data_IF_032681238511
#
_entry.id   IF_032681238511
#
_cell.length_a   1.000
_cell.length_b   1.000
_cell.length_c   1.000
_cell.angle_alpha   90.00
_cell.angle_beta   90.00
_cell.angle_gamma   90.00
#
_symmetry.space_group_name_H-M   'P 1'
#
loop_
_entity.id
_entity.type
_entity.pdbx_description
1 polymer ?
#
# COMPACT_ATOMS: atom_id res chain seq x y z
N UNK A 1 -14.78 -51.98 -34.25
CA UNK A 1 -15.14 -50.70 -33.99
C UNK A 1 -15.46 -50.51 -32.69
N UNK A 2 -14.78 -50.37 -31.64
CA UNK A 2 -15.24 -49.85 -30.58
C UNK A 2 -14.99 -48.46 -29.89
N UNK A 3 -16.12 -47.83 -29.58
CA UNK A 3 -16.38 -46.15 -29.74
C UNK A 3 -15.63 -45.66 -28.34
N UNK A 4 -14.58 -45.07 -28.95
CA UNK A 4 -13.81 -43.92 -27.93
C UNK A 4 -15.01 -43.32 -26.52
N UNK A 5 -14.95 -43.43 -25.56
CA UNK A 5 -15.32 -42.31 -24.28
C UNK A 5 -15.09 -40.92 -24.48
N UNK A 6 -16.11 -40.18 -25.30
CA UNK A 6 -15.87 -39.10 -25.49
C UNK A 6 -15.54 -38.08 -23.97
N UNK A 7 -14.88 -37.31 -24.48
CA UNK A 7 -13.79 -36.38 -23.75
C UNK A 7 -15.10 -35.13 -22.94
N UNK A 8 -15.09 -35.82 -21.58
CA UNK A 8 -15.75 -35.52 -20.33
C UNK A 8 -14.26 -33.61 -20.30
N UNK A 9 -15.44 -32.69 -20.15
CA UNK A 9 -14.53 -31.35 -19.93
C UNK A 9 -13.95 -31.70 -18.96
N UNK A 10 -12.02 -30.94 -19.41
CA UNK A 10 -11.12 -30.81 -18.41
C UNK A 10 -11.39 -29.90 -17.60
N UNK A 11 -11.93 -29.42 -16.15
CA UNK A 11 -12.32 -28.78 -15.24
C UNK A 11 -10.48 -28.89 -14.86
N UNK A 12 -10.40 -27.63 -14.54
CA UNK A 12 -8.82 -27.48 -14.32
C UNK A 12 -8.24 -28.16 -13.18
N UNK A 13 -7.28 -28.99 -13.69
CA UNK A 13 -7.19 -29.75 -12.09
C UNK A 13 -6.49 -29.78 -11.27
N UNK A 14 -6.82 -28.17 -10.41
CA UNK A 14 -6.36 -27.81 -9.56
C UNK A 14 -7.70 -28.01 -8.37
N UNK A 15 -7.16 -27.64 -6.56
CA UNK A 15 -8.48 -27.77 -5.64
C UNK A 15 -9.18 -26.61 -6.06
N UNK A 16 -10.31 -26.43 -5.44
CA UNK A 16 -11.34 -25.09 -5.40
C UNK A 16 -10.90 -24.45 -4.42
N UNK A 17 -9.94 -25.02 -3.32
CA UNK A 17 -9.54 -24.39 -2.16
C UNK A 17 -8.30 -23.42 -2.95
N UNK A 18 -7.67 -23.96 -3.67
CA UNK A 18 -6.52 -23.30 -4.02
C UNK A 18 -7.53 -21.96 -5.18
N UNK A 19 -8.37 -22.14 -5.85
CA UNK A 19 -8.92 -20.97 -6.33
C UNK A 19 -9.68 -19.83 -5.51
N UNK A 20 -9.77 -20.24 -4.39
CA UNK A 20 -10.75 -19.20 -3.46
C UNK A 20 -9.32 -18.54 -2.54
N UNK A 21 -8.33 -19.18 -2.15
CA UNK A 21 -7.37 -18.50 -1.71
C UNK A 21 -7.11 -17.69 -2.64
N UNK A 22 -6.45 -18.09 -4.06
CA UNK A 22 -6.13 -16.49 -5.07
C UNK A 22 -7.63 -15.52 -5.18
N UNK A 23 -8.32 -15.80 -5.05
CA UNK A 23 -9.43 -14.98 -5.22
C UNK A 23 -9.82 -14.26 -3.41
N UNK A 24 -9.58 -14.75 -2.54
CA UNK A 24 -9.73 -14.16 -1.24
C UNK A 24 -8.46 -12.81 -0.94
N UNK A 25 -7.49 -14.02 -0.97
CA UNK A 25 -6.06 -12.97 -0.83
C UNK A 25 -6.12 -11.43 -2.15
N UNK A 26 -6.54 -12.04 -3.39
CA UNK A 26 -6.45 -10.45 -4.15
C UNK A 26 -7.85 -9.70 -4.19
N UNK A 27 -8.66 -10.40 -3.40
CA UNK A 27 -9.99 -8.95 -2.96
C UNK A 27 -9.34 -8.26 -1.64
N UNK A 28 -9.21 -9.08 -0.46
CA UNK A 28 -8.00 -8.33 0.65
C UNK A 28 -7.14 -7.61 0.23
N UNK A 29 -6.52 -7.88 -0.67
CA UNK A 29 -5.18 -7.00 -0.90
C UNK A 29 -5.58 -5.73 -2.12
N UNK A 30 -6.88 -5.34 -2.78
CA UNK A 30 -7.55 -4.72 -3.17
C UNK A 30 -8.26 -3.56 -2.15
N UNK A 31 -8.76 -4.28 -1.15
CA UNK A 31 -9.09 -3.69 0.26
C UNK A 31 -8.37 -2.60 0.71
N UNK A 32 -7.08 -3.31 0.95
CA UNK A 32 -5.77 -2.83 1.62
C UNK A 32 -5.40 -1.68 0.84
N UNK A 33 -4.86 -1.87 -0.90
CA UNK A 33 -4.56 -0.87 -1.58
C UNK A 33 -5.31 0.22 -1.33
N UNK A 34 -6.69 0.23 -1.56
CA UNK A 34 -7.55 0.96 -1.47
C UNK A 34 -7.90 2.40 0.39
N UNK A 35 -7.60 1.10 1.41
CA UNK A 35 -7.91 1.55 2.36
C UNK A 35 -6.45 2.28 3.06
N UNK A 36 -5.23 1.67 2.25
CA UNK A 36 -4.21 2.57 2.53
C UNK A 36 -3.89 3.56 1.92
N UNK A 37 -4.18 3.40 1.01
CA UNK A 37 -3.22 4.92 -0.62
C UNK A 37 -4.43 5.75 -0.57
N UNK A 38 -5.95 5.37 -0.64
CA UNK A 38 -6.90 6.35 -0.51
C UNK A 38 -7.18 7.22 0.88
N UNK A 39 -7.44 5.91 1.57
CA UNK A 39 -7.76 6.51 2.99
C UNK A 39 -6.87 7.32 4.31
N UNK A 40 -5.07 6.95 3.66
CA UNK A 40 -4.35 7.08 4.80
C UNK A 40 -3.25 7.60 4.30
N UNK A 41 -2.82 7.81 3.19
CA UNK A 41 -1.73 8.00 2.26
C UNK A 41 -2.11 9.50 1.64
N UNK A 42 -3.16 9.32 0.72
CA UNK A 42 -3.52 10.28 -0.23
C UNK A 42 -4.75 11.03 0.57
N UNK A 43 -5.39 10.54 1.66
CA UNK A 43 -6.11 10.76 2.10
C UNK A 43 -7.81 11.62 1.22
N UNK A 44 -8.26 10.95 0.25
CA UNK A 44 -9.00 11.06 -0.96
C UNK A 44 -10.88 11.07 -0.20
N UNK A 45 -10.68 10.01 0.81
CA UNK A 45 -11.92 9.45 0.79
C UNK A 45 -11.26 8.98 2.52
N UNK A 46 -12.61 8.85 3.06
CA UNK A 46 -12.38 7.60 4.04
C UNK A 46 -13.34 6.80 4.05
N UNK A 47 -14.17 5.33 4.16
CA UNK A 47 -15.55 4.72 4.29
C UNK A 47 -16.63 5.18 4.60
N UNK A 48 -16.90 6.17 5.14
CA UNK A 48 -17.93 7.01 5.56
C UNK A 48 -17.97 8.30 5.23
N UNK A 49 -16.79 8.84 4.36
CA UNK A 49 -17.02 10.04 3.80
C UNK A 49 -17.91 10.98 3.10
N UNK A 50 -18.95 10.21 2.61
CA UNK A 50 -20.21 10.33 1.54
C UNK A 50 -21.07 10.51 2.68
N UNK A 51 -21.01 10.40 3.79
CA UNK A 51 -22.07 10.81 4.89
C UNK A 51 -21.59 11.74 5.42
N UNK A 52 -23.10 13.10 5.64
CA UNK A 52 -22.32 14.47 6.21
C UNK A 52 -21.88 14.31 7.64
N UNK A 53 -23.19 13.61 8.37
CA UNK A 53 -22.73 13.68 9.91
C UNK A 53 -21.30 12.94 10.07
N UNK A 54 -20.98 11.79 9.71
CA UNK A 54 -19.36 10.92 9.75
C UNK A 54 -18.86 12.47 9.40
N UNK A 55 -18.74 12.72 7.90
CA UNK A 55 -17.40 13.50 7.20
C UNK A 55 -17.59 14.98 8.57
N UNK A 56 -18.11 14.86 9.59
CA UNK A 56 -17.40 16.18 10.54
C UNK A 56 -16.86 14.96 11.81
N UNK A 57 -16.62 13.86 11.82
CA UNK A 57 -15.76 13.22 12.81
C UNK A 57 -14.34 12.66 12.21
N UNK A 58 -13.69 13.10 12.57
CA UNK A 58 -12.80 12.45 11.71
C UNK A 58 -12.14 11.09 12.63
N UNK A 59 -12.56 10.69 14.29
CA UNK A 59 -12.16 10.21 15.12
C UNK A 59 -13.22 8.98 14.27
N UNK A 60 -14.65 8.81 13.75
CA UNK A 60 -15.20 8.46 13.56
C UNK A 60 -14.87 7.71 12.63
N UNK A 61 -14.53 8.35 11.38
CA UNK A 61 -13.92 7.81 9.97
C UNK A 61 -12.75 7.22 10.36
N UNK A 62 -11.44 7.44 11.24
CA UNK A 62 -10.44 6.46 11.52
C UNK A 62 -11.09 5.17 12.22
N UNK A 63 -11.91 5.50 12.82
CA UNK A 63 -11.99 4.34 13.86
C UNK A 63 -13.05 3.21 12.49
N UNK A 64 -13.66 3.42 11.56
CA UNK A 64 -14.59 3.14 10.78
C UNK A 64 -13.68 2.55 9.28
N UNK A 65 -12.79 3.41 8.91
CA UNK A 65 -11.65 2.46 7.99
C UNK A 65 -10.76 1.65 8.84
N UNK A 66 -10.32 1.55 10.16
CA UNK A 66 -9.93 0.78 10.65
C UNK A 66 -10.29 -0.51 11.34
N UNK A 67 -11.97 -0.28 10.86
CA UNK A 67 -12.77 -1.54 11.36
C UNK A 67 -12.49 -2.46 9.78
N UNK A 68 -12.73 -1.61 8.75
CA UNK A 68 -12.72 -2.02 7.52
C UNK A 68 -10.99 -2.63 7.27
N UNK A 69 -10.33 -2.04 7.83
CA UNK A 69 -9.11 -2.67 7.47
C UNK A 69 -9.13 -4.25 8.38
N UNK A 70 -9.64 -4.27 9.27
CA UNK A 70 -9.77 -5.46 10.19
C UNK A 70 -10.46 -6.52 9.64
N UNK A 71 -11.83 -6.29 8.86
CA UNK A 71 -12.13 -7.22 7.69
C UNK A 71 -11.82 -7.59 6.72
N UNK A 72 -10.32 -6.62 6.23
CA UNK A 72 -9.86 -7.34 5.19
C UNK A 72 -8.63 -7.92 5.26
N UNK A 73 -8.22 -8.26 6.77
CA UNK A 73 -7.26 -8.95 7.70
C UNK A 73 -7.80 -10.39 7.79
N UNK A 74 -9.26 -10.27 8.42
CA UNK A 74 -9.75 -11.35 7.94
C UNK A 74 -10.02 -12.18 7.07
N UNK A 75 -10.33 -11.74 5.58
CA UNK A 75 -10.51 -12.51 4.73
C UNK A 75 -9.03 -12.68 3.78
N UNK A 76 -7.83 -11.97 4.52
CA UNK A 76 -6.73 -12.42 3.86
C UNK A 76 -6.61 -13.89 4.75
N UNK A 77 -6.60 -13.79 5.99
CA UNK A 77 -6.42 -14.72 6.61
C UNK A 77 -7.17 -15.76 6.18
N UNK A 78 -8.57 -15.97 5.47
CA UNK A 78 -9.23 -16.93 5.10
C UNK A 78 -8.40 -17.50 3.94
N UNK A 79 -8.24 -16.68 3.55
CA UNK A 79 -7.20 -16.89 1.87
C UNK A 79 -6.04 -17.73 2.16
N UNK A 80 -5.14 -17.06 3.35
CA UNK A 80 -3.93 -17.51 3.58
C UNK A 80 -4.21 -19.42 4.12
N UNK A 81 -5.44 -19.55 4.55
CA UNK A 81 -5.78 -20.77 5.45
C UNK A 81 -6.31 -21.75 4.05
N UNK A 82 -7.19 -21.02 3.66
CA UNK A 82 -7.52 -21.94 2.05
C UNK A 82 -5.53 -22.42 1.51
N UNK A 83 -5.13 -20.98 1.16
CA UNK A 83 -3.85 -21.39 0.45
C UNK A 83 -2.94 -22.70 1.03
N UNK A 84 -2.86 -22.23 2.45
CA UNK A 84 -1.73 -23.41 3.27
C UNK A 84 -2.50 -24.50 2.83
N UNK A 85 -4.23 -24.78 3.08
CA UNK A 85 -4.56 -26.25 2.78
C UNK A 85 -4.27 -26.77 1.53
N UNK A 86 -4.43 -26.34 0.46
CA UNK A 86 -3.74 -26.35 -1.10
C UNK A 86 -2.41 -26.66 -1.31
N UNK A 87 -1.52 -26.51 -0.26
CA UNK A 87 -0.04 -26.25 -0.36
C UNK A 87 0.28 -27.24 -1.01
N UNK A 88 -0.29 -28.14 -1.43
CA UNK A 88 0.33 -29.65 -2.14
C UNK A 88 0.06 -29.65 -3.69
N UNK A 89 -0.58 -28.73 -3.71
CA UNK A 89 -1.06 -28.12 -5.65
C UNK A 89 0.05 -27.55 -5.98
N UNK A 90 1.13 -27.13 -5.43
CA UNK A 90 2.09 -26.00 -6.09
C UNK A 90 3.24 -27.23 -6.60
N UNK A 91 3.23 -28.39 -6.60
CA UNK A 91 3.95 -29.45 -7.06
C UNK A 91 3.60 -29.57 -8.29
N UNK A 92 2.53 -28.95 -8.74
CA UNK A 92 2.06 -29.04 -9.95
C UNK A 92 2.42 -27.77 -10.92
N UNK A 93 2.75 -27.99 -12.50
CA UNK A 93 3.32 -26.78 -12.71
C UNK A 93 1.55 -26.06 -13.10
N UNK A 94 1.62 -24.28 -13.07
CA UNK A 94 0.70 -23.54 -12.87
C UNK A 94 0.01 -23.28 -12.02
N UNK A 95 0.74 -23.89 -11.31
CA UNK A 95 -0.69 -23.70 -9.88
C UNK A 95 -0.54 -22.36 -9.15
N UNK A 96 1.32 -21.77 -9.01
CA UNK A 96 1.66 -20.18 -9.04
C UNK A 96 0.84 -19.44 -9.91
N UNK A 97 0.76 -19.28 -11.29
CA UNK A 97 -0.13 -18.36 -11.96
C UNK A 97 -1.11 -18.84 -12.24
N UNK A 98 -1.89 -20.20 -11.73
CA UNK A 98 -3.37 -19.92 -11.25
C UNK A 98 -3.49 -19.27 -10.01
N UNK A 99 -2.87 -18.84 -9.50
CA UNK A 99 -2.80 -18.61 -7.95
C UNK A 99 -3.20 -17.09 -7.79
N UNK A 100 -1.86 -16.81 -9.21
CA UNK A 100 -1.81 -14.77 -9.26
C UNK A 100 -2.89 -14.41 -10.25
N UNK A 101 -3.33 -15.47 -11.05
CA UNK A 101 -4.40 -14.96 -12.14
C UNK A 101 -5.67 -14.91 -11.05
N UNK A 102 -5.71 -15.73 -10.35
CA UNK A 102 -7.43 -15.88 -9.25
C UNK A 102 -7.31 -14.69 -8.29
N UNK A 103 -5.95 -13.70 -7.85
CA UNK A 103 -5.68 -12.70 -7.08
C UNK A 103 -5.56 -11.27 -7.81
N UNK A 104 -5.61 -11.38 -9.52
CA UNK A 104 -5.84 -10.30 -9.80
C UNK A 104 -7.20 -10.10 -10.20
N UNK A 105 -7.87 -11.17 -10.38
CA UNK A 105 -9.15 -11.30 -10.47
C UNK A 105 -10.31 -10.75 -8.74
N UNK A 106 -9.24 -11.05 -8.11
CA UNK A 106 -10.07 -11.01 -6.70
C UNK A 106 -10.02 -9.47 -6.55
N UNK A 107 -8.76 -8.67 -6.92
CA UNK A 107 -8.16 -7.76 -6.71
C UNK A 107 -9.93 -6.43 -7.17
N UNK A 108 -9.26 -6.92 -8.33
CA UNK A 108 -10.11 -6.43 -9.39
C UNK A 108 -11.75 -6.34 -9.37
N UNK A 109 -12.24 -7.23 -8.61
CA UNK A 109 -13.33 -7.90 -8.22
C UNK A 109 -14.11 -6.62 -6.65
N UNK A 110 -12.60 -6.70 -6.26
CA UNK A 110 -12.93 -5.50 -4.49
C UNK A 110 -13.53 -4.10 -5.56
N UNK A 111 -12.12 -3.59 -6.22
CA UNK A 111 -12.66 -2.28 -6.62
C UNK A 111 -14.21 -2.16 -7.74
N UNK A 112 -14.33 -3.15 -8.32
CA UNK A 112 -15.66 -2.95 -9.07
C UNK A 112 -16.79 -3.15 -8.15
N UNK A 113 -16.77 -3.88 -6.86
CA UNK A 113 -17.65 -3.97 -6.32
C UNK A 113 -17.58 -2.75 -5.21
N UNK A 114 -16.65 -1.98 -4.55
CA UNK A 114 -17.10 -1.14 -4.19
C UNK A 114 -17.69 0.52 -5.09
N UNK A 115 -16.70 0.03 -6.43
CA UNK A 115 -17.33 1.55 -7.28
C UNK A 115 -18.88 1.33 -6.99
N UNK A 116 -19.09 0.33 -7.42
CA UNK A 116 -20.73 0.01 -7.88
C UNK A 116 -21.51 0.47 -6.52
N UNK A 117 -21.31 -0.01 -5.53
CA UNK A 117 -22.19 -0.59 -4.38
C UNK A 117 -21.91 0.68 -3.66
N UNK A 118 -20.73 0.87 -3.06
CA UNK A 118 -20.04 2.23 -2.04
C UNK A 118 -20.54 3.43 -2.68
N UNK A 119 -19.87 3.60 -4.09
CA UNK A 119 -19.85 4.84 -4.70
C UNK A 119 -21.18 5.20 -5.15
N UNK A 120 -21.75 4.64 -5.84
CA UNK A 120 -22.82 4.63 -6.92
C UNK A 120 -24.18 4.45 -6.69
N UNK A 121 -24.19 3.09 -5.47
CA UNK A 121 -25.40 2.44 -5.01
C UNK A 121 -25.73 3.46 -3.98
N UNK A 122 -24.84 3.27 -2.72
CA UNK A 122 -24.88 3.60 -1.59
C UNK A 122 -24.74 5.12 -1.31
N UNK A 123 -23.70 5.62 -1.80
CA UNK A 123 -22.97 6.76 -1.89
C UNK A 123 -22.40 7.33 -0.87
N UNK A 124 -21.48 6.37 0.21
CA UNK A 124 -21.04 6.08 1.38
C UNK A 124 -19.53 6.83 1.40
N UNK A 125 -19.05 6.97 0.25
CA UNK A 125 -17.86 7.93 -0.30
C UNK A 125 -17.61 7.85 -1.65
N UNK A 126 -16.78 8.17 -2.77
CA UNK A 126 -16.71 8.53 -3.86
C UNK A 126 -14.93 8.04 -4.09
N UNK A 127 -14.46 8.08 -4.99
CA UNK A 127 -12.99 8.31 -5.16
C UNK A 127 -12.31 9.22 -4.72
N UNK A 128 -12.65 10.01 -5.11
CA UNK A 128 -12.31 11.47 -4.58
C UNK A 128 -13.00 12.46 -4.37
N UNK A 129 -13.08 12.99 -3.15
CA UNK A 129 -14.37 13.76 -2.79
C UNK A 129 -13.84 15.52 -2.91
N UNK A 130 -12.77 15.99 -3.21
CA UNK A 130 -12.05 16.95 -3.30
C UNK A 130 -12.36 18.36 -4.89
N UNK A 131 -13.21 17.44 -5.78
CA UNK A 131 -13.08 18.12 -6.96
C UNK A 131 -14.55 18.09 -7.48
N UNK A 132 -14.04 18.96 -8.52
CA UNK A 132 -15.52 18.98 -9.08
C UNK A 132 -16.42 18.11 -10.15
N UNK A 133 -15.51 17.10 -10.08
CA UNK A 133 -15.90 15.67 -11.34
C UNK A 133 -15.16 14.86 -10.56
N UNK A 134 -16.12 13.85 -9.00
CA UNK A 134 -15.91 12.83 -9.00
C UNK A 134 -16.08 11.55 -9.50
N UNK A 135 -17.19 11.60 -10.73
CA UNK A 135 -17.71 10.71 -11.17
C UNK A 135 -16.09 10.41 -12.48
N UNK A 136 -15.60 11.06 -13.05
CA UNK A 136 -14.38 10.74 -13.54
C UNK A 136 -13.30 10.09 -12.73
N UNK A 137 -13.22 10.55 -11.86
CA UNK A 137 -12.46 9.76 -11.24
C UNK A 137 -12.73 8.25 -10.59
N UNK A 138 -14.06 8.08 -10.04
CA UNK A 138 -14.84 6.48 -9.82
C UNK A 138 -14.48 5.81 -11.34
N UNK A 139 -15.13 6.34 -12.45
CA UNK A 139 -14.62 5.20 -14.04
C UNK A 139 -13.08 5.11 -13.82
N UNK A 140 -12.08 6.26 -13.60
CA UNK A 140 -10.75 5.95 -13.78
C UNK A 140 -10.30 4.96 -13.03
N UNK A 141 -10.59 4.58 -11.74
CA UNK A 141 -10.42 3.58 -10.54
C UNK A 141 -11.13 2.46 -11.08
N UNK A 142 -12.35 2.29 -11.45
CA UNK A 142 -13.50 0.99 -11.84
C UNK A 142 -12.38 0.34 -12.89
N UNK A 143 -12.02 1.81 -13.85
CA UNK A 143 -11.06 0.75 -14.78
C UNK A 143 -10.15 0.29 -14.82
N UNK A 144 -9.07 0.94 -14.32
CA UNK A 144 -7.44 0.57 -14.19
C UNK A 144 -7.37 -0.24 -13.22
N UNK A 145 -7.90 -0.30 -12.07
CA UNK A 145 -8.04 -1.14 -10.65
C UNK A 145 -9.06 -2.17 -10.34
N UNK A 146 -10.14 -1.99 -10.99
CA UNK A 146 -11.27 -3.09 -11.28
C UNK A 146 -11.21 -3.87 -12.24
N UNK A 147 -11.56 -3.42 -13.44
CA UNK A 147 -11.91 -3.89 -14.93
C UNK A 147 -10.43 -4.75 -15.34
N UNK A 148 -9.56 -3.99 -15.35
CA UNK A 148 -8.01 -4.02 -15.75
C UNK A 148 -7.73 -5.39 -15.37
N UNK A 149 -7.04 -5.62 -14.30
CA UNK A 149 -6.82 -6.59 -13.24
C UNK A 149 -8.03 -7.78 -13.50
N UNK A 150 -9.09 -7.70 -13.72
CA UNK A 150 -9.63 -8.65 -13.60
C UNK A 150 -9.81 -9.47 -14.92
N UNK A 151 -9.29 -8.59 -15.97
CA UNK A 151 -9.58 -9.39 -17.61
C UNK A 151 -7.96 -9.90 -17.81
N UNK A 152 -7.09 -9.25 -17.10
CA UNK A 152 -5.56 -9.55 -17.11
C UNK A 152 -5.68 -11.41 -16.29
N UNK A 153 -6.52 -11.00 -15.01
CA UNK A 153 -6.62 -12.44 -14.34
C UNK A 153 -7.50 -13.79 -15.40
N UNK A 154 -8.11 -12.92 -16.06
CA UNK A 154 -9.05 -13.98 -16.93
C UNK A 154 -8.22 -14.86 -18.26
N UNK A 155 -7.37 -13.49 -18.59
CA UNK A 155 -6.45 -14.01 -19.70
C UNK A 155 -5.75 -14.87 -19.53
N UNK A 156 -5.34 -14.53 -18.00
CA UNK A 156 -4.17 -15.31 -17.70
C UNK A 156 -4.96 -16.99 -16.94
N UNK A 157 -6.25 -16.93 -17.18
CA UNK A 157 -6.29 -18.34 -16.80
C UNK A 157 -6.13 -19.06 -18.21
N UNK A 158 -6.67 -18.57 -19.05
CA UNK A 158 -7.01 -18.69 -20.52
C UNK A 158 -5.64 -19.45 -21.39
N UNK A 159 -4.38 -19.11 -21.17
CA UNK A 159 -3.73 -19.41 -22.02
C UNK A 159 -2.96 -20.33 -21.41
N UNK A 160 -2.71 -21.58 -21.65
CA UNK A 160 -2.06 -22.31 -21.09
C UNK A 160 -0.65 -23.26 -22.12
N UNK A 161 0.11 -22.04 -21.95
CA UNK A 161 1.10 -22.24 -22.87
C UNK A 161 2.53 -22.83 -21.95
N UNK A 162 2.21 -24.21 -22.55
CA UNK A 162 3.59 -24.89 -22.22
C UNK A 162 4.54 -24.49 -21.76
N UNK A 163 5.34 -23.55 -21.08
CA UNK A 163 6.75 -23.00 -21.05
C UNK A 163 6.90 -22.68 -19.64
N UNK A 164 7.81 -23.05 -19.04
CA UNK A 164 8.88 -22.98 -17.95
C UNK A 164 9.46 -21.77 -17.54
N UNK A 165 8.24 -21.12 -16.55
CA UNK A 165 8.46 -20.00 -16.31
C UNK A 165 8.49 -19.56 -14.85
N UNK A 166 7.77 -20.56 -13.81
CA UNK A 166 7.63 -21.03 -12.29
C UNK A 166 9.13 -20.55 -11.67
N UNK A 167 9.96 -20.35 -11.98
CA UNK A 167 11.17 -20.15 -10.77
C UNK A 167 11.91 -18.79 -10.96
N UNK A 168 11.21 -18.11 -11.81
CA UNK A 168 11.45 -16.57 -11.97
C UNK A 168 10.67 -15.76 -11.15
N UNK A 169 9.72 -15.79 -10.16
CA UNK A 169 9.04 -14.19 -9.61
C UNK A 169 9.72 -15.02 -8.43
N UNK A 170 9.57 -15.73 -7.60
CA UNK A 170 10.61 -15.73 -5.95
C UNK A 170 11.56 -14.86 -6.21
N UNK A 171 12.78 -15.66 -7.76
CA UNK A 171 14.04 -15.04 -7.54
C UNK A 171 14.23 -13.42 -7.86
N UNK A 172 12.66 -13.04 -8.57
CA UNK A 172 13.11 -11.33 -8.93
C UNK A 172 13.01 -10.67 -7.67
N UNK A 173 11.71 -11.43 -7.09
CA UNK A 173 11.09 -10.36 -5.43
C UNK A 173 12.39 -10.36 -4.49
N UNK A 174 13.28 -11.81 -4.61
CA UNK A 174 14.20 -11.54 -3.54
C UNK A 174 15.29 -11.01 -3.74
N UNK A 175 15.29 -11.07 -5.30
CA UNK A 175 16.79 -9.46 -6.04
C UNK A 175 15.93 -8.67 -6.00
N UNK A 176 14.69 -8.06 -6.32
CA UNK A 176 14.40 -6.59 -5.92
C UNK A 176 14.19 -6.21 -4.40
N UNK A 177 14.25 -6.97 -3.12
CA UNK A 177 14.06 -7.10 -1.70
C UNK A 177 15.90 -7.01 -1.34
N UNK A 178 16.32 -8.19 -2.00
CA UNK A 178 17.79 -7.78 -1.52
C UNK A 178 18.76 -6.58 -2.53
N UNK A 179 17.83 -6.05 -3.25
CA UNK A 179 18.40 -5.21 -3.94
C UNK A 179 18.65 -3.58 -3.18
N UNK A 180 17.04 -3.28 -3.08
CA UNK A 180 16.44 -2.23 -2.13
C UNK A 180 17.01 -1.97 -0.93
N UNK A 181 16.99 -3.27 -0.17
CA UNK A 181 17.34 -3.47 1.13
C UNK A 181 18.82 -2.29 1.34
N UNK A 182 20.08 -2.68 0.60
CA UNK A 182 21.13 -1.89 0.62
C UNK A 182 21.54 -0.97 -0.37
N UNK A 183 20.50 -0.93 -1.45
CA UNK A 183 20.41 0.34 -2.08
C UNK A 183 19.66 1.90 -1.13
N UNK A 184 18.53 1.57 -0.41
CA UNK A 184 17.95 1.99 0.74
C UNK A 184 19.00 2.50 2.08
N UNK A 185 19.70 1.12 2.31
CA UNK A 185 20.75 1.74 3.43
C UNK A 185 22.15 2.31 2.85
N UNK A 186 22.24 2.30 1.65
CA UNK A 186 24.09 3.54 1.45
C UNK A 186 23.33 4.78 1.64
N UNK A 187 24.60 4.97 2.16
CA UNK A 187 24.25 6.31 2.98
C UNK A 187 23.78 7.62 2.23
N UNK A 188 23.46 8.28 2.11
CA UNK A 188 22.83 9.93 1.20
C UNK A 188 24.55 10.22 1.22
N UNK A 189 24.58 11.05 0.37
CA UNK A 189 25.99 12.38 0.08
C UNK A 189 25.90 13.00 1.15
N UNK A 190 26.79 13.13 1.84
CA UNK A 190 26.92 13.81 3.10
C UNK A 190 26.05 15.35 2.51
N UNK A 191 24.62 15.48 3.12
CA UNK A 191 24.41 16.52 3.34
C UNK A 191 24.23 17.05 4.90
N UNK A 192 24.51 17.85 5.46
CA UNK A 192 25.18 18.28 7.33
C UNK A 192 23.81 18.61 7.20
N UNK A 193 22.45 18.32 6.57
CA UNK A 193 21.37 18.93 6.85
C UNK A 193 20.08 17.90 7.41
N UNK A 194 19.78 18.66 8.65
CA UNK A 194 19.20 17.69 9.43
C UNK A 194 17.56 18.17 9.88
N UNK A 195 16.45 17.94 9.43
CA UNK A 195 15.21 17.65 9.85
C UNK A 195 14.75 17.35 11.20
N UNK A 196 14.30 18.46 11.73
CA UNK A 196 13.71 18.23 13.60
C UNK A 196 11.98 18.45 13.01
N UNK A 197 11.53 17.75 13.36
CA UNK A 197 10.29 17.78 14.45
C UNK A 197 10.27 17.68 15.63
N UNK A 198 8.94 18.86 16.52
CA UNK A 198 9.30 19.13 17.33
C UNK A 198 7.77 18.70 18.17
N UNK A 199 7.52 18.12 19.44
CA UNK A 199 6.57 17.88 19.86
C UNK A 199 5.65 19.59 20.31
N UNK A 200 3.97 19.47 19.97
CA UNK A 200 3.08 20.34 19.90
C UNK A 200 3.49 20.42 21.85
N UNK A 201 3.41 22.04 21.61
CA UNK A 201 3.62 23.00 22.56
C UNK A 201 5.15 23.57 23.08
N UNK A 202 6.29 23.17 22.36
CA UNK A 202 7.25 23.41 22.12
C UNK A 202 7.54 25.08 21.81
N UNK A 203 8.22 25.86 22.85
CA UNK A 203 8.32 26.88 22.53
C UNK A 203 9.37 27.36 21.50
N UNK A 204 9.22 28.20 20.50
CA UNK A 204 10.45 28.77 20.14
C UNK A 204 11.85 29.03 20.53
N UNK A 205 11.74 29.90 21.49
CA UNK A 205 13.37 30.04 22.52
C UNK A 205 13.72 28.11 22.77
N UNK A 206 12.95 27.35 23.02
CA UNK A 206 13.37 26.06 23.36
C UNK A 206 14.00 25.51 21.84
N UNK A 207 13.31 25.40 20.84
CA UNK A 207 13.79 25.09 19.95
C UNK A 207 14.97 25.74 19.42
N UNK A 208 15.26 26.91 19.42
CA UNK A 208 16.76 27.57 19.41
C UNK A 208 17.55 27.47 20.32
N UNK A 209 17.69 26.88 21.41
CA UNK A 209 18.16 26.59 22.23
C UNK A 209 18.83 24.92 22.28
N UNK A 210 17.65 24.54 21.65
CA UNK A 210 18.70 23.21 20.70
C UNK A 210 19.62 23.65 19.28
N UNK A 211 19.05 24.90 18.82
CA UNK A 211 19.98 24.96 17.28
C UNK A 211 21.37 25.77 17.89
N UNK A 212 21.32 26.40 19.27
CA UNK A 212 22.28 26.79 19.64
C UNK A 212 23.06 25.46 20.42
N UNK A 213 22.64 24.81 21.04
CA UNK A 213 23.01 23.38 21.77
C UNK A 213 23.89 22.08 20.50
N UNK A 214 23.49 22.70 19.51
CA UNK A 214 24.17 21.58 18.02
C UNK A 214 25.08 22.57 17.48
N UNK A 215 25.06 23.46 17.64
CA UNK A 215 25.62 24.88 16.98
C UNK A 215 25.46 24.95 15.17
N UNK A 216 24.32 24.58 15.52
CA UNK A 216 23.46 24.16 13.77
C UNK A 216 22.79 25.56 13.05
N UNK A 217 22.82 25.86 11.97
CA UNK A 217 22.45 26.90 11.31
C UNK A 217 21.26 26.73 11.22
N UNK A 218 20.03 27.30 10.87
CA UNK A 218 18.42 26.75 10.57
C UNK A 218 18.58 27.15 9.48
N UNK A 219 18.43 26.47 8.40
CA UNK A 219 18.28 26.28 6.81
C UNK A 219 16.90 26.89 6.29
N UNK A 220 15.90 26.22 7.02
CA UNK A 220 14.26 26.38 6.79
C UNK A 220 13.78 26.15 7.69
N UNK A 221 12.58 26.62 7.84
CA UNK A 221 11.23 26.20 9.14
C UNK A 221 10.16 26.47 8.45
N UNK A 222 9.13 25.43 8.32
CA UNK A 222 8.04 25.54 8.10
C UNK A 222 6.95 26.56 8.70
N UNK A 223 6.09 27.15 8.13
CA UNK A 223 4.95 28.08 9.14
C UNK A 223 4.84 28.58 10.29
N UNK A 224 4.05 27.01 11.20
CA UNK A 224 4.52 27.00 12.52
C UNK A 224 5.24 26.62 13.31
N UNK A 225 6.30 26.28 12.68
CA UNK A 225 7.92 26.57 13.21
C UNK A 225 7.76 24.98 13.89
N UNK A 226 7.38 24.06 13.54
CA UNK A 226 7.64 22.36 14.12
C UNK A 226 8.14 21.53 13.40
N UNK A 227 8.75 21.99 12.62
CA UNK A 227 10.08 21.23 11.62
C UNK A 227 10.36 22.31 11.42
N UNK A 228 11.72 21.88 11.49
CA UNK A 228 13.10 23.08 10.91
C UNK A 228 14.20 21.82 10.12
N UNK A 229 14.26 22.36 9.18
CA UNK A 229 15.61 21.80 8.38
C UNK A 229 17.24 22.73 9.17
N UNK A 230 17.84 22.10 9.78
CA UNK A 230 19.05 22.23 10.69
C UNK A 230 20.62 22.10 9.64
N UNK A 231 21.43 22.97 9.34
CA UNK A 231 22.84 22.69 9.01
C UNK A 231 23.32 22.53 10.05
N UNK A 232 24.05 21.19 10.33
CA UNK A 232 24.95 20.78 11.79
C UNK A 232 26.53 20.78 11.29
N UNK A 233 26.88 21.23 9.91
CA UNK A 233 28.01 21.07 9.85
C UNK A 233 29.36 21.35 10.36
N UNK A 234 28.76 22.15 11.39
CA UNK A 234 30.02 22.29 12.60
C UNK A 234 30.16 21.64 13.55
N UNK A 235 29.52 20.10 13.37
CA UNK A 235 30.28 19.14 13.72
C UNK A 235 29.34 18.76 15.16
N UNK A 236 28.03 19.56 15.71
CA UNK A 236 27.16 18.92 16.47
C UNK A 236 26.30 17.69 16.52
N UNK A 237 26.25 17.25 17.67
CA UNK A 237 25.26 15.74 17.69
C UNK A 237 24.13 16.31 17.66
N UNK A 238 23.18 15.90 16.58
CA UNK A 238 22.16 16.70 16.28
C UNK A 238 20.93 15.75 17.14
N UNK A 239 21.55 14.19 18.07
CA UNK A 239 20.56 13.82 18.96
C UNK A 239 20.00 14.85 20.21
N UNK A 240 21.08 16.27 20.42
CA UNK A 240 20.29 16.78 21.07
C UNK A 240 19.82 17.22 21.03
N UNK A 241 18.76 17.80 20.17
CA UNK A 241 17.39 18.33 20.02
C UNK A 241 15.93 17.29 20.39
N UNK A 242 16.31 16.58 21.04
CA UNK A 242 15.36 15.32 21.87
C UNK A 242 15.42 15.61 22.93
N UNK A 243 16.47 16.96 23.75
CA UNK A 243 16.08 17.00 24.71
C UNK A 243 15.58 18.52 25.07
N UNK A 244 15.39 19.35 23.76
CA UNK A 244 14.58 20.37 23.43
C UNK A 244 12.96 19.93 22.66
N UNK A 245 12.81 18.87 23.29
CA UNK A 245 11.63 18.64 22.75
C UNK A 245 11.08 18.19 21.39
N UNK A 246 12.44 17.65 20.53
CA UNK A 246 12.21 17.23 19.17
C UNK A 246 11.33 15.39 19.57
N UNK A 247 10.26 15.48 18.68
CA UNK A 247 9.90 13.96 18.46
C UNK A 247 10.80 13.36 17.28
N UNK A 248 10.70 13.71 16.61
CA UNK A 248 12.14 13.28 15.27
C UNK A 248 13.45 13.75 14.93
N UNK A 249 14.55 13.43 15.18
CA UNK A 249 15.53 14.22 14.46
C UNK A 249 16.53 12.90 13.74
N UNK A 250 16.19 13.67 11.92
CA UNK A 250 16.91 12.47 10.91
C UNK A 250 17.57 13.61 10.22
N UNK A 251 18.38 13.11 9.59
CA UNK A 251 19.05 13.69 7.93
C UNK A 251 17.87 13.13 6.62
N UNK A 252 16.46 12.58 7.17
CA UNK A 252 15.45 12.39 6.60
C UNK A 252 13.99 11.68 7.54
N UNK A 253 13.25 12.55 6.80
CA UNK A 253 11.81 12.75 7.05
C UNK A 253 11.02 11.07 7.32
N UNK A 254 11.87 10.60 7.11
CA UNK A 254 11.85 8.78 7.38
C UNK A 254 13.23 7.79 7.21
N UNK A 255 13.17 6.49 7.99
CA UNK A 255 14.04 5.62 7.88
C UNK A 255 14.25 5.06 6.33
N UNK A 256 13.66 5.22 5.18
CA UNK A 256 13.78 4.59 4.01
C UNK A 256 14.32 5.68 2.94
N UNK A 257 15.94 6.07 3.03
CA UNK A 257 16.48 7.24 2.34
C UNK A 257 16.34 7.09 0.90
N UNK A 258 15.12 7.68 0.49
CA UNK A 258 14.64 8.03 -0.94
C UNK A 258 14.46 9.56 -1.32
N UNK A 259 14.37 10.14 -0.17
CA UNK A 259 14.00 11.50 -0.14
C UNK A 259 15.23 12.82 -0.44
N UNK A 260 16.51 11.36 0.19
CA UNK A 260 17.63 12.91 0.06
C UNK A 260 18.50 12.57 -1.09
N UNK A 261 17.91 11.95 -2.32
CA UNK A 261 18.58 11.98 -3.48
C UNK A 261 17.67 12.99 -4.63
N UNK A 262 16.94 13.79 -3.75
CA UNK A 262 16.19 15.12 -5.12
C UNK A 262 17.35 15.88 -4.41
N UNK A 263 17.68 17.05 -5.21
CA UNK A 263 18.16 18.12 -5.10
C UNK A 263 16.81 19.32 -5.33
N UNK A 264 17.17 19.86 -4.60
CA UNK A 264 15.82 21.26 -5.27
C UNK A 264 17.04 22.42 -6.00
#
# INVERSE_FOLDING_TARGET
MRAAPQSAGVTDGFSSSLRWAGYALGFALGGFFDGILLHQVLQWHHLLSGIDAARQDIRFLILTDGLFHVLMYAIAAAGLWLLWRARAAFAVAGADRLLFANALIGFGVWHILDSLLSHWILGIHRIRMDVDNPLFWDLLWFFVFGVLPALIGLALRRNRHDGGGGRRSPMALVLAVCMAGPLAALPAPADDTVMVVFRPGVTPAQALAGLAAVKGRLVWSDASDTVWAVDVSGGGDPSRFYRHGALLVGNSIVPAGCFNWTKV
#
